data_IF_941004806945
#
_entry.id   IF_941004806945
#
_cell.length_a   1.000
_cell.length_b   1.000
_cell.length_c   1.000
_cell.angle_alpha   90.00
_cell.angle_beta   90.00
_cell.angle_gamma   90.00
#
_symmetry.space_group_name_H-M   'P 1'
#
loop_
_entity.id
_entity.type
_entity.pdbx_description
1 polymer ?
#
# COMPACT_ATOMS: atom_id res chain seq x y z
N UNK A 1 5.90 34.86 -56.02
CA UNK A 1 6.15 34.78 -54.79
C UNK A 1 4.88 35.14 -53.74
N UNK A 2 5.14 34.21 -52.62
CA UNK A 2 3.96 34.46 -51.71
C UNK A 2 3.92 34.65 -50.97
N UNK A 3 3.29 34.99 -50.07
CA UNK A 3 3.78 35.89 -48.34
C UNK A 3 3.93 35.36 -47.94
N UNK A 4 4.52 34.67 -47.13
CA UNK A 4 4.85 34.57 -45.25
C UNK A 4 3.86 34.76 -44.36
N UNK A 5 3.43 33.89 -43.81
CA UNK A 5 1.94 34.17 -42.15
C UNK A 5 2.84 34.63 -41.19
N UNK A 6 2.17 35.52 -40.42
CA UNK A 6 3.30 35.74 -39.00
C UNK A 6 3.02 34.93 -37.91
N UNK A 7 4.30 34.74 -37.49
CA UNK A 7 4.75 34.68 -36.27
C UNK A 7 3.80 34.91 -34.82
N UNK A 8 2.35 34.03 -34.17
CA UNK A 8 1.70 34.20 -33.02
C UNK A 8 2.58 33.81 -32.11
N UNK A 9 3.20 34.21 -31.44
CA UNK A 9 3.51 34.28 -29.59
C UNK A 9 2.32 34.53 -29.20
N UNK A 10 1.54 33.49 -29.03
CA UNK A 10 -0.21 34.12 -27.86
C UNK A 10 0.22 32.72 -26.49
N UNK A 11 0.45 33.76 -25.69
CA UNK A 11 0.71 34.00 -24.59
C UNK A 11 0.18 32.38 -23.41
N UNK A 12 0.99 31.38 -22.96
CA UNK A 12 0.27 29.98 -22.36
C UNK A 12 -0.30 30.70 -20.90
N UNK A 13 -1.70 30.81 -20.80
CA UNK A 13 -2.18 31.03 -19.87
C UNK A 13 -2.01 29.93 -18.29
N UNK A 14 -1.84 30.83 -17.27
CA UNK A 14 -1.05 29.80 -16.34
C UNK A 14 -2.54 29.18 -15.33
N UNK A 15 -3.22 29.41 -16.29
CA UNK A 15 -4.67 28.80 -15.81
C UNK A 15 -5.11 27.26 -15.33
N UNK A 16 -4.58 26.34 -16.48
CA UNK A 16 -5.41 25.12 -16.77
C UNK A 16 -4.15 23.72 -15.86
N UNK A 17 -3.84 24.46 -14.84
CA UNK A 17 -2.58 23.36 -13.86
C UNK A 17 -3.09 22.84 -12.98
N UNK A 18 -4.14 23.81 -12.23
CA UNK A 18 -4.49 23.18 -10.63
C UNK A 18 -5.77 22.11 -10.38
N UNK A 19 -6.40 21.55 -11.66
CA UNK A 19 -7.00 20.36 -11.24
C UNK A 19 -6.73 19.12 -11.40
N UNK A 20 -5.29 19.33 -12.15
CA UNK A 20 -4.88 17.62 -12.93
C UNK A 20 -4.01 17.53 -11.30
N UNK A 21 -3.72 18.15 -10.94
CA UNK A 21 -3.06 17.51 -9.68
C UNK A 21 -3.30 16.64 -8.30
N UNK A 22 -4.95 16.85 -8.06
CA UNK A 22 -5.52 16.43 -7.15
C UNK A 22 -6.20 15.41 -6.91
N UNK A 23 -5.88 15.15 -8.46
CA UNK A 23 -7.17 13.48 -8.44
C UNK A 23 -6.02 12.05 -8.72
N UNK A 24 -5.36 12.51 -7.98
CA UNK A 24 -3.69 11.20 -9.01
C UNK A 24 -3.45 10.87 -7.31
N UNK A 25 -3.62 11.42 -6.48
CA UNK A 25 -3.14 11.02 -5.59
C UNK A 25 -3.93 10.16 -4.18
N UNK A 26 -5.06 10.17 -4.31
CA UNK A 26 -6.06 9.43 -3.22
C UNK A 26 -6.71 7.77 -3.17
N UNK A 27 -6.05 7.57 -4.68
CA UNK A 27 -6.56 6.27 -5.08
C UNK A 27 -5.33 4.98 -5.00
N UNK A 28 -4.66 5.12 -4.74
CA UNK A 28 -3.02 4.28 -4.48
C UNK A 28 -2.84 4.19 -3.03
N UNK A 29 -3.78 4.74 -2.19
CA UNK A 29 -3.46 4.60 -0.67
C UNK A 29 -3.48 2.94 -0.54
N UNK A 30 -2.54 1.77 -1.07
CA UNK A 30 -2.80 0.52 -0.92
C UNK A 30 -2.41 0.32 0.87
N UNK A 31 -2.87 -1.01 1.37
CA UNK A 31 -2.91 -0.95 2.81
C UNK A 31 -1.56 -0.64 3.49
N UNK A 32 -1.52 0.02 4.63
CA UNK A 32 -0.31 0.56 5.22
C UNK A 32 0.03 -1.05 5.72
N UNK A 33 1.40 -0.67 5.88
CA UNK A 33 2.58 -2.40 6.04
C UNK A 33 2.01 -2.87 7.37
N UNK A 34 1.67 -1.91 8.42
CA UNK A 34 1.09 -1.93 9.76
C UNK A 34 -0.36 -2.83 9.74
N UNK A 35 -1.56 -2.46 9.13
CA UNK A 35 -2.43 -2.82 8.83
C UNK A 35 -2.24 -4.27 8.34
N UNK A 36 -1.94 -4.46 7.22
CA UNK A 36 -1.46 -6.12 6.31
C UNK A 36 -0.72 -6.72 7.40
N UNK A 37 0.27 -6.36 8.82
CA UNK A 37 1.10 -6.91 9.63
C UNK A 37 -0.03 -7.45 10.84
N UNK A 38 -1.57 -6.48 10.93
CA UNK A 38 -2.11 -6.87 11.95
C UNK A 38 -2.82 -7.86 11.30
N UNK A 39 -3.55 -7.73 10.32
CA UNK A 39 -4.29 -8.54 9.57
C UNK A 39 -3.88 -9.84 9.61
N UNK A 40 -2.49 -9.97 8.71
CA UNK A 40 -1.63 -11.56 9.01
C UNK A 40 -1.78 -11.91 10.29
N UNK A 41 -1.14 -11.02 11.05
CA UNK A 41 -1.28 -11.56 12.68
C UNK A 41 -2.72 -12.14 13.25
N UNK A 42 -3.75 -11.60 13.23
CA UNK A 42 -5.06 -11.97 13.20
C UNK A 42 -5.20 -13.41 12.44
N UNK A 43 -4.84 -13.50 11.25
CA UNK A 43 -5.56 -14.68 10.61
C UNK A 43 -4.99 -15.91 10.23
N UNK A 44 -3.71 -15.55 10.41
CA UNK A 44 -2.84 -16.87 10.42
C UNK A 44 -2.86 -17.22 11.95
N UNK A 45 -3.29 -17.03 13.01
CA UNK A 45 -3.62 -17.43 14.47
C UNK A 45 -4.81 -18.57 13.63
N UNK A 46 -5.80 -18.01 13.43
CA UNK A 46 -7.08 -18.55 12.82
C UNK A 46 -6.36 -19.96 12.36
N UNK A 47 -5.62 -20.27 11.09
CA UNK A 47 -5.16 -20.91 10.40
C UNK A 47 -4.43 -21.79 11.35
N UNK A 48 -3.41 -21.56 11.80
CA UNK A 48 -2.68 -22.25 13.07
C UNK A 48 -3.40 -23.05 14.01
N UNK A 49 -4.63 -22.24 14.38
CA UNK A 49 -5.69 -23.43 15.23
C UNK A 49 -6.28 -24.48 14.11
N UNK A 50 -6.65 -24.43 13.10
CA UNK A 50 -7.29 -24.86 12.24
C UNK A 50 -6.16 -26.17 11.67
N UNK A 51 -4.97 -25.98 11.72
CA UNK A 51 -3.87 -27.19 11.18
C UNK A 51 -3.68 -27.67 12.23
N UNK A 52 -3.24 -27.39 13.53
CA UNK A 52 -3.51 -28.20 15.05
C UNK A 52 -4.82 -29.31 15.14
N UNK A 53 -6.13 -28.53 14.65
CA UNK A 53 -6.64 -29.60 14.41
C UNK A 53 -7.04 -30.66 13.49
N UNK A 54 -6.19 -30.66 12.43
CA UNK A 54 -6.23 -31.58 11.46
C UNK A 54 -4.92 -32.17 11.50
N UNK A 55 -4.09 -32.13 12.78
CA UNK A 55 -2.61 -32.50 12.64
C UNK A 55 -1.29 -31.95 11.85
N UNK A 56 -1.90 -31.12 10.89
CA UNK A 56 -0.74 -30.44 10.07
C UNK A 56 0.42 -29.42 11.08
N UNK A 57 0.98 -30.33 11.50
CA UNK A 57 2.14 -29.97 12.63
C UNK A 57 2.75 -28.48 11.88
N UNK A 58 3.85 -29.37 10.80
CA UNK A 58 4.18 -28.47 10.15
C UNK A 58 3.94 -26.83 9.56
N UNK A 59 2.17 -27.49 8.84
CA UNK A 59 1.69 -25.67 8.91
C UNK A 59 1.93 -24.86 9.74
N UNK A 60 1.06 -25.53 10.93
CA UNK A 60 0.36 -24.85 12.33
C UNK A 60 2.04 -24.12 12.44
N UNK A 61 3.13 -24.96 12.54
CA UNK A 61 4.58 -24.17 12.80
C UNK A 61 4.56 -23.10 12.27
N UNK A 62 4.36 -23.10 10.85
CA UNK A 62 4.59 -21.92 10.05
C UNK A 62 3.69 -20.68 10.07
N UNK A 63 3.13 -21.03 10.29
CA UNK A 63 1.91 -19.96 10.64
C UNK A 63 1.99 -19.35 11.89
N UNK A 64 2.37 -20.33 12.87
CA UNK A 64 2.75 -19.54 14.50
C UNK A 64 3.82 -18.30 13.93
N UNK A 65 4.87 -18.90 13.17
CA UNK A 65 6.55 -18.15 12.98
C UNK A 65 5.69 -17.10 11.92
N UNK A 66 5.00 -17.21 11.06
CA UNK A 66 4.54 -15.89 10.02
C UNK A 66 3.36 -14.85 11.24
N UNK A 67 2.46 -15.35 12.41
CA UNK A 67 2.34 -14.43 13.31
C UNK A 67 3.39 -13.72 13.77
N UNK A 68 4.55 -14.76 14.48
CA UNK A 68 5.57 -13.87 15.53
C UNK A 68 6.14 -12.85 13.98
N UNK A 69 6.30 -12.82 13.20
CA UNK A 69 7.17 -11.80 12.44
C UNK A 69 5.96 -10.61 12.06
N UNK A 70 4.78 -10.60 12.27
CA UNK A 70 3.80 -9.59 11.83
C UNK A 70 3.63 -9.14 13.22
N UNK A 71 3.83 -9.81 14.25
CA UNK A 71 3.64 -8.70 15.58
C UNK A 71 5.21 -8.40 15.79
N UNK A 72 6.08 -8.74 15.01
CA UNK A 72 7.28 -7.74 15.39
C UNK A 72 7.47 -6.25 14.63
N UNK A 73 6.58 -6.37 13.32
CA UNK A 73 6.02 -5.50 12.94
C UNK A 73 5.75 -4.05 13.54
N UNK A 74 4.15 -4.74 13.94
CA UNK A 74 3.55 -4.04 14.97
C UNK A 74 4.30 -3.68 16.55
N UNK A 75 5.25 -4.11 16.68
CA UNK A 75 6.14 -3.72 17.69
C UNK A 75 7.01 -2.59 17.38
N UNK A 76 7.87 -2.88 16.41
CA UNK A 76 8.61 -1.76 15.83
C UNK A 76 7.98 -0.45 15.58
N UNK A 77 6.66 -0.23 14.34
CA UNK A 77 5.95 0.68 14.90
C UNK A 77 5.91 1.45 16.01
N UNK A 78 5.42 0.60 17.24
CA UNK A 78 5.01 1.75 18.52
C UNK A 78 5.91 1.87 19.13
N UNK A 79 7.50 1.39 18.99
CA UNK A 79 8.52 1.94 19.65
C UNK A 79 9.40 3.34 18.82
N UNK A 80 8.49 3.54 17.79
CA UNK A 80 8.87 4.70 16.89
C UNK A 80 7.72 5.91 17.21
N UNK A 81 6.90 5.91 18.19
CA UNK A 81 6.18 6.75 18.19
C UNK A 81 6.73 7.15 19.51
#
# INVERSE_FOLDING_TARGET
>A
MSKAPRRVLSALSPNDQEVADQASNSDKKGMSATEAAQYIAEFTAELSYLARQTRLDLLAYLLDMARLEAARVLQAKQRKR
#
